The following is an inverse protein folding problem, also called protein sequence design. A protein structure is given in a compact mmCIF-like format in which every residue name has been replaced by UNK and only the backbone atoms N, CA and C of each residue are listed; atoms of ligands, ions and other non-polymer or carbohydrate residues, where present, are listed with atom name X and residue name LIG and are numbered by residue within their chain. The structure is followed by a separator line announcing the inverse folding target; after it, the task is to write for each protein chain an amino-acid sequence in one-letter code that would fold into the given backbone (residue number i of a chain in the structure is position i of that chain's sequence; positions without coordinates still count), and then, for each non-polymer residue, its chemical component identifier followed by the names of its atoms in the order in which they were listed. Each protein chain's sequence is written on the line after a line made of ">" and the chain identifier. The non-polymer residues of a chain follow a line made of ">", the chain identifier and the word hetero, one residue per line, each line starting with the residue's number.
data_IF_177167431774
#
_entry.id   IF_177167431774
#
_cell.length_a   1.000
_cell.length_b   1.000
_cell.length_c   1.000
_cell.angle_alpha   90.00
_cell.angle_beta   90.00
_cell.angle_gamma   90.00
#
_symmetry.space_group_name_H-M   'P 1'
#
loop_
_entity.id
_entity.type
_entity.pdbx_description
1 polymer ?
#
# COMPACT_ATOMS: atom_id res chain seq x y z
N UNK A 1 20.66 -8.48 -6.47
CA UNK A 1 20.11 -7.08 -5.76
C UNK A 1 18.72 -8.38 -5.85
N UNK A 2 17.99 -7.81 -4.54
CA UNK A 2 16.87 -8.78 -4.80
C UNK A 2 15.69 -7.48 -4.01
N UNK A 3 14.98 -7.42 -5.06
CA UNK A 3 13.51 -6.36 -5.04
C UNK A 3 12.58 -6.95 -4.37
N UNK A 4 11.58 -6.62 -3.70
CA UNK A 4 10.59 -6.62 -2.88
C UNK A 4 9.30 -5.61 -3.67
N UNK A 5 8.21 -6.34 -4.03
CA UNK A 5 6.94 -5.92 -4.20
C UNK A 5 5.88 -5.86 -3.16
N UNK A 6 5.59 -5.09 -2.33
CA UNK A 6 4.28 -5.08 -1.32
C UNK A 6 3.13 -5.01 -2.25
N UNK A 7 1.69 -5.40 -2.13
CA UNK A 7 0.57 -5.33 -2.09
C UNK A 7 -0.29 -4.92 -1.15
N UNK A 8 -0.68 -3.47 -0.93
CA UNK A 8 -1.14 -3.53 0.31
C UNK A 8 -3.19 -3.10 -0.20
N UNK A 9 -4.00 -3.58 0.09
CA UNK A 9 -5.22 -3.29 -0.09
C UNK A 9 -6.15 -2.65 0.65
N UNK A 10 -6.51 -1.67 0.52
CA UNK A 10 -7.60 -1.15 1.43
C UNK A 10 -8.92 -0.82 1.07
N UNK A 11 -10.01 -0.81 1.80
CA UNK A 11 -11.24 -0.53 1.89
C UNK A 11 -11.87 0.86 2.68
N UNK A 12 -12.43 1.55 1.17
CA UNK A 12 -12.97 3.28 1.96
C UNK A 12 -14.00 2.47 2.50
N UNK A 13 -14.69 3.40 3.30
CA UNK A 13 -16.21 3.56 3.91
C UNK A 13 -16.69 4.34 2.55
N UNK A 14 -18.28 4.24 2.54
CA UNK A 14 -18.48 4.89 1.42
C UNK A 14 -19.21 6.31 1.58
N UNK A 15 -18.73 7.02 0.94
CA UNK A 15 -18.66 8.40 0.66
C UNK A 15 -16.74 8.70 0.82
N UNK A 16 -15.94 7.99 1.45
CA UNK A 16 -14.50 8.62 1.68
C UNK A 16 -13.44 7.84 1.10
N UNK A 17 -13.93 7.30 -0.50
CA UNK A 17 -13.34 7.64 -1.47
C UNK A 17 -12.01 8.07 -1.61
N UNK A 18 -12.59 9.42 -1.83
CA UNK A 18 -11.95 10.74 -2.77
C UNK A 18 -10.12 10.55 -1.46
N UNK A 19 -11.15 11.14 0.02
CA UNK A 19 -10.31 11.28 1.24
C UNK A 19 -9.37 9.77 1.08
N UNK A 20 -9.38 8.66 0.77
CA UNK A 20 -8.57 7.14 1.24
C UNK A 20 -7.74 7.83 -0.21
N UNK A 21 -7.46 7.96 -0.89
CA UNK A 21 -6.90 8.40 -2.39
C UNK A 21 -5.59 9.72 -1.79
N UNK A 22 -6.56 10.71 -1.38
CA UNK A 22 -5.86 11.46 -1.39
C UNK A 22 -4.36 11.34 0.05
N UNK A 23 -5.07 10.36 0.67
CA UNK A 23 -4.33 10.25 2.06
C UNK A 23 -2.87 8.85 1.32
N UNK A 24 -3.50 8.26 0.64
CA UNK A 24 -2.55 7.11 -0.19
C UNK A 24 -1.41 8.03 -1.21
N UNK A 25 -1.98 9.24 -1.68
CA UNK A 25 -0.71 9.74 -2.17
C UNK A 25 -0.10 10.71 -0.92
N UNK A 26 0.00 11.10 -0.33
CA UNK A 26 0.20 11.72 0.68
C UNK A 26 1.21 10.90 1.42
N UNK A 27 1.43 9.59 1.73
CA UNK A 27 1.97 8.34 2.11
C UNK A 27 3.52 8.98 1.60
N UNK A 28 4.46 9.01 2.46
CA UNK A 28 6.03 9.36 2.11
C UNK A 28 6.30 7.62 1.52
N UNK A 29 6.48 7.91 0.20
CA UNK A 29 7.16 6.41 -0.12
C UNK A 29 8.34 6.38 -0.96
N UNK A 30 9.12 7.75 0.20
CA UNK A 30 10.51 7.84 -0.28
C UNK A 30 11.32 6.48 -0.46
N UNK A 31 11.41 5.24 0.40
CA UNK A 31 12.08 4.58 0.05
C UNK A 31 12.02 3.48 -0.68
N UNK A 32 10.07 3.91 -1.24
CA UNK A 32 10.11 2.41 -2.49
C UNK A 32 10.69 2.89 -3.73
N UNK A 33 11.44 1.93 -4.71
CA UNK A 33 11.88 2.62 -6.12
C UNK A 33 10.89 2.88 -7.17
N UNK A 34 9.68 2.51 -6.66
CA UNK A 34 8.51 2.72 -7.72
C UNK A 34 7.38 2.15 -6.69
N UNK A 35 5.92 2.73 -7.06
CA UNK A 35 4.69 3.11 -6.25
C UNK A 35 3.67 2.92 -6.99
N UNK A 36 2.71 2.91 -7.21
CA UNK A 36 0.94 2.76 -7.91
C UNK A 36 0.05 2.81 -6.76
N UNK A 37 -1.30 3.21 -7.09
CA UNK A 37 -2.12 3.03 -6.33
C UNK A 37 -3.36 2.60 -7.74
N UNK A 38 -4.01 1.55 -7.37
CA UNK A 38 -5.02 1.19 -7.87
C UNK A 38 -6.16 1.32 -7.59
N UNK A 39 -7.33 1.47 -8.31
CA UNK A 39 -8.49 1.12 -8.02
C UNK A 39 -9.31 -0.44 -8.49
N UNK A 40 -9.49 -1.18 -7.48
CA UNK A 40 -10.12 -2.32 -7.76
C UNK A 40 -11.30 -2.44 -7.72
N UNK A 41 -12.52 -1.11 -7.99
CA UNK A 41 -14.20 -1.02 -7.79
C UNK A 41 -13.81 -1.40 -6.05
N UNK A 42 -15.51 -0.98 -6.55
CA UNK A 42 -16.10 -1.42 -4.67
C UNK A 42 -15.55 -0.63 -4.09
N UNK A 43 -15.40 0.23 -3.82
CA UNK A 43 -14.43 1.63 -2.97
C UNK A 43 -13.16 0.64 -2.42
N UNK A 44 -13.28 -0.64 -3.10
CA UNK A 44 -11.77 -0.87 -2.58
C UNK A 44 -10.53 -0.46 -3.48
N UNK A 45 -8.85 -0.44 -3.08
CA UNK A 45 -7.91 0.34 -3.60
C UNK A 45 -6.91 -0.64 -3.41
N UNK A 46 -5.66 -0.56 -3.87
CA UNK A 46 -4.10 -1.42 -3.77
C UNK A 46 -3.03 -0.22 -4.29
N UNK A 47 -2.60 -0.39 -3.15
CA UNK A 47 -0.91 0.40 -3.13
C UNK A 47 0.15 -0.51 -3.24
N UNK A 48 0.78 -0.41 -4.65
CA UNK A 48 2.10 -1.58 -4.94
C UNK A 48 3.14 -0.31 -4.36
N UNK A 49 4.21 -1.26 -4.13
CA UNK A 49 5.98 -0.56 -3.42
C UNK A 49 6.48 -1.67 -4.05
N UNK A 50 7.48 -1.51 -4.78
CA UNK A 50 8.60 -1.65 -4.98
C UNK A 50 9.39 -1.48 -4.32
N UNK A 51 9.95 -2.18 -3.42
CA UNK A 51 11.52 -2.16 -2.92
C UNK A 51 12.74 -2.63 -3.45
N UNK A 52 14.04 -2.14 -2.80
CA UNK A 52 15.45 -2.64 -3.65
C UNK A 52 15.74 -3.36 -2.26
N UNK A 53 15.44 -3.35 -1.53
CA UNK A 53 15.55 -4.68 -0.37
C UNK A 53 14.87 -4.80 0.72
N UNK A 54 14.77 -5.59 1.29
CA UNK A 54 13.92 -5.85 2.82
C UNK A 54 13.99 -4.95 3.93
N UNK A 55 15.26 -4.36 3.88
CA UNK A 55 15.30 -3.54 4.90
C UNK A 55 14.52 -2.35 4.41
N UNK A 56 14.43 -1.93 3.35
CA UNK A 56 13.55 -0.52 2.65
C UNK A 56 11.99 -0.80 3.19
N UNK A 57 11.69 -2.49 2.87
CA UNK A 57 10.67 -2.29 3.11
C UNK A 57 10.20 -2.44 4.41
N UNK A 58 11.02 -2.82 5.51
CA UNK A 58 10.65 -2.80 6.63
C UNK A 58 10.58 -1.52 7.72
N UNK A 59 11.47 -0.63 6.88
CA UNK A 59 11.51 0.94 7.53
C UNK A 59 9.83 1.30 7.04
N UNK A 60 9.50 1.30 5.80
CA UNK A 60 7.75 1.61 5.80
C UNK A 60 6.89 0.77 6.27
N UNK A 61 7.17 -0.55 7.28
CA UNK A 61 6.50 -1.18 7.89
C UNK A 61 5.92 -0.23 9.08
N UNK A 62 7.53 0.12 9.93
CA UNK A 62 7.32 1.13 10.88
C UNK A 62 6.33 2.24 10.97
N UNK A 63 6.78 3.21 9.73
CA UNK A 63 6.22 4.22 9.57
C UNK A 63 4.28 4.00 9.37
N UNK A 64 4.68 3.21 8.19
CA UNK A 64 3.23 3.08 8.01
C UNK A 64 2.27 2.16 8.95
N UNK A 65 2.46 2.18 10.28
CA UNK A 65 1.37 1.81 11.11
C UNK A 65 0.58 3.02 11.89
N UNK A 66 1.40 4.03 12.18
CA UNK A 66 1.20 5.62 12.46
C UNK A 66 0.61 6.08 11.53
N UNK A 67 0.52 5.78 10.23
CA UNK A 67 -0.33 6.47 8.93
C UNK A 67 -1.46 5.62 9.03
N UNK A 68 -1.30 4.40 9.37
CA UNK A 68 -2.40 3.48 8.94
C UNK A 68 -4.10 3.46 10.27
N UNK A 69 -3.41 4.00 11.54
CA UNK A 69 -3.81 4.36 12.74
C UNK A 69 -4.63 6.00 12.36
N UNK A 70 -4.19 6.54 11.91
CA UNK A 70 -4.42 8.24 11.49
C UNK A 70 -5.72 7.92 10.41
N UNK A 71 -5.51 6.83 9.47
CA UNK A 71 -6.56 7.09 8.12
C UNK A 71 -7.64 6.04 8.69
N UNK A 72 -7.43 5.37 10.16
CA UNK A 72 -8.32 3.98 10.59
C UNK A 72 -10.01 4.16 10.19
N UNK A 73 -10.21 5.64 10.75
CA UNK A 73 -11.99 6.04 11.05
C UNK A 73 -12.36 6.43 9.34
N UNK A 74 -11.80 6.26 8.32
CA UNK A 74 -11.96 6.16 6.94
C UNK A 74 -11.90 4.92 6.16
N UNK A 75 -11.75 3.69 7.19
CA UNK A 75 -11.52 2.46 6.15
C UNK A 75 -12.59 1.88 6.67
N UNK A 76 -13.21 0.87 5.66
CA UNK A 76 -13.89 -0.17 5.87
C UNK A 76 -13.06 -1.39 6.25
N UNK A 77 -13.09 -2.22 7.69
CA UNK A 77 -12.51 -3.56 7.96
C UNK A 77 -12.61 -4.59 7.23
N UNK A 78 -12.08 -5.03 6.61
CA UNK A 78 -12.70 -6.64 6.00
C UNK A 78 -13.16 -7.34 7.16
N UNK A 79 -13.25 -8.93 6.59
CA UNK A 79 -14.02 -9.80 7.29
C UNK A 79 -13.06 -9.77 8.08
N UNK A 80 -12.11 -10.27 8.70
CA UNK A 80 -11.99 -10.45 9.71
C UNK A 80 -10.74 -9.39 10.93
N UNK A 81 -11.43 -8.58 10.41
CA UNK A 81 -11.41 -7.24 11.26
C UNK A 81 -10.30 -6.03 11.43
N UNK A 82 -9.32 -6.95 10.47
CA UNK A 82 -8.41 -6.19 9.64
C UNK A 82 -8.47 -4.68 8.86
N UNK A 83 -7.60 -4.04 9.36
CA UNK A 83 -7.86 -2.61 8.47
C UNK A 83 -7.47 -2.44 6.79
N UNK A 84 -6.46 -3.71 6.53
CA UNK A 84 -5.86 -4.14 5.53
C UNK A 84 -5.68 -5.33 4.97
N UNK A 85 -5.33 -6.09 3.75
CA UNK A 85 -4.58 -7.17 2.75
C UNK A 85 -3.86 -6.85 2.51
N UNK A 86 -2.47 -7.35 2.89
CA UNK A 86 -1.26 -7.10 2.49
C UNK A 86 -0.30 -8.49 2.37
N UNK A 87 0.44 -8.15 1.28
CA UNK A 87 1.04 -9.64 0.77
C UNK A 87 1.97 -9.05 0.06
N UNK A 88 3.52 -9.77 0.40
CA UNK A 88 4.93 -9.40 -0.49
C UNK A 88 5.35 -10.27 -0.99
N UNK A 89 5.97 -10.31 -2.47
CA UNK A 89 6.82 -11.07 -2.67
C UNK A 89 8.36 -10.73 -3.16
N UNK A 90 9.38 -11.67 -3.62
CA UNK A 90 10.53 -11.28 -4.04
C UNK A 90 10.02 -11.37 -5.77
N UNK A 91 10.72 -10.00 -6.57
CA UNK A 91 10.74 -9.78 -7.91
C UNK A 91 11.66 -11.20 -8.34
N UNK A 92 10.45 -12.26 -8.95
CA UNK A 92 11.94 -12.80 -10.11
C UNK A 92 12.15 -12.65 -11.39
N UNK A 93 11.29 -11.44 -11.88
CA UNK A 93 11.52 -11.06 -13.12
C UNK A 93 11.13 -9.75 -13.03
N UNK A 94 11.38 -8.77 -14.04
CA UNK A 94 10.87 -7.18 -14.54
C UNK A 94 11.71 -7.04 -15.78
N UNK A 95 10.96 -6.86 -16.56
CA UNK A 95 10.67 -6.34 -17.99
C UNK A 95 11.01 -4.85 -17.97
N UNK A 96 12.24 -4.59 -18.46
CA UNK A 96 12.49 -3.64 -18.56
C UNK A 96 12.54 -2.79 -19.80
N UNK A 97 11.52 -1.50 -19.70
CA UNK A 97 11.13 -0.68 -20.97
C UNK A 97 12.79 0.66 -21.22
N UNK A 98 12.76 0.40 -22.47
CA UNK A 98 13.64 1.62 -22.88
C UNK A 98 13.42 2.25 -23.39
#
# INVERSE_FOLDING_TARGET
>A
MTSVTTITRFKAKIGFEDQLIEELRKFDNSNSISWQILSLGDSEYAALNTYDSIEEKSMDVVSGLDWLDSITPILELYENGSRTKAFSGIVLHQNEIE
#
